data_IF_081884720969
#
_entry.id   IF_081884720969
#
_cell.length_a   1.000
_cell.length_b   1.000
_cell.length_c   1.000
_cell.angle_alpha   90.00
_cell.angle_beta   90.00
_cell.angle_gamma   90.00
#
_symmetry.space_group_name_H-M   'P 1'
#
loop_
_entity.id
_entity.type
_entity.pdbx_description
1 polymer ?
#
# COMPACT_ATOMS: atom_id res chain seq x y z
N UNK A 1 -18.47 30.27 -16.02
CA UNK A 1 -19.89 29.75 -14.71
C UNK A 1 -19.00 30.06 -13.91
N UNK A 2 -20.03 30.53 -13.35
CA UNK A 2 -19.73 31.71 -11.31
C UNK A 2 -19.73 29.90 -10.79
N UNK A 3 -18.18 30.34 -9.61
CA UNK A 3 -18.41 29.23 -8.74
C UNK A 3 -19.35 30.10 -7.53
N UNK A 4 -20.58 28.95 -7.61
CA UNK A 4 -21.31 29.08 -6.54
C UNK A 4 -20.89 28.71 -5.13
N UNK A 5 -20.80 30.21 -4.25
CA UNK A 5 -20.26 29.80 -2.89
C UNK A 5 -20.56 28.93 -2.27
N UNK A 6 -20.20 27.43 -1.88
CA UNK A 6 -20.82 26.11 -1.06
C UNK A 6 -21.41 27.37 0.29
N UNK A 7 -22.64 27.01 0.64
CA UNK A 7 -23.50 27.65 1.76
C UNK A 7 -22.26 27.72 3.16
N UNK A 8 -22.29 28.27 4.17
CA UNK A 8 -21.64 28.04 5.48
C UNK A 8 -22.38 27.18 6.42
N UNK A 9 -21.63 25.71 7.01
CA UNK A 9 -21.87 24.52 6.98
C UNK A 9 -22.89 23.46 6.48
N UNK A 10 -22.74 23.84 5.41
CA UNK A 10 -23.34 22.79 4.21
C UNK A 10 -22.10 21.56 3.79
N UNK A 11 -22.88 20.80 4.14
CA UNK A 11 -22.22 19.50 3.37
C UNK A 11 -22.64 18.89 1.82
N UNK A 12 -21.63 18.10 1.33
CA UNK A 12 -22.41 17.78 0.24
C UNK A 12 -22.56 16.12 0.56
N UNK A 13 -23.50 15.42 -0.11
CA UNK A 13 -23.43 14.01 -0.09
C UNK A 13 -23.51 12.59 -1.24
N UNK A 14 -23.08 11.69 -1.22
CA UNK A 14 -22.69 10.67 -2.61
C UNK A 14 -24.32 10.58 -2.90
N UNK A 15 -25.28 10.58 -2.23
CA UNK A 15 -26.88 10.30 -3.06
C UNK A 15 -27.87 11.11 -3.34
N UNK A 16 -27.74 12.95 -2.83
CA UNK A 16 -28.50 14.29 -2.69
C UNK A 16 -27.22 15.19 -3.66
N UNK A 17 -27.92 15.28 -4.32
CA UNK A 17 -27.73 16.96 -5.31
C UNK A 17 -27.85 18.05 -4.28
N UNK A 18 -28.73 18.27 -3.34
CA UNK A 18 -28.93 19.32 -2.81
C UNK A 18 -27.80 19.36 -1.10
N UNK A 19 -27.45 20.69 -1.17
CA UNK A 19 -26.59 20.51 0.18
C UNK A 19 -27.07 20.06 1.78
N UNK A 20 -26.84 19.51 2.41
CA UNK A 20 -27.49 18.73 3.44
C UNK A 20 -26.36 19.44 4.97
N UNK A 21 -26.91 19.48 5.84
CA UNK A 21 -26.52 20.16 7.29
C UNK A 21 -26.30 19.06 8.65
N UNK A 22 -25.33 19.81 9.27
CA UNK A 22 -25.61 18.31 10.75
C UNK A 22 -27.09 19.34 11.52
N UNK A 23 -27.45 18.74 11.94
CA UNK A 23 -28.53 18.98 12.52
C UNK A 23 -28.18 19.91 13.75
N UNK A 24 -28.75 20.69 14.33
CA UNK A 24 -28.54 21.80 15.71
C UNK A 24 -28.26 20.90 16.63
N UNK A 25 -29.27 19.88 16.82
CA UNK A 25 -29.29 19.19 18.06
C UNK A 25 -28.00 18.38 18.28
N UNK A 26 -27.23 18.43 17.36
CA UNK A 26 -26.42 17.25 17.23
C UNK A 26 -24.43 17.73 18.24
N UNK A 27 -24.10 17.01 18.89
CA UNK A 27 -22.75 17.37 19.27
C UNK A 27 -21.77 18.02 18.42
N UNK A 28 -21.92 17.28 17.26
CA UNK A 28 -21.01 18.20 16.08
C UNK A 28 -21.34 18.96 15.71
N UNK A 29 -22.06 19.77 16.08
CA UNK A 29 -22.91 20.65 14.97
C UNK A 29 -22.13 22.39 15.18
N UNK A 30 -21.24 22.47 15.94
CA UNK A 30 -20.11 23.46 16.36
C UNK A 30 -18.94 22.91 15.70
N UNK A 31 -18.56 21.50 15.74
CA UNK A 31 -16.90 21.09 15.50
C UNK A 31 -16.60 21.04 13.79
N UNK A 32 -17.96 20.50 12.82
CA UNK A 32 -17.93 20.81 11.62
C UNK A 32 -16.96 20.45 11.06
N UNK A 33 -16.76 18.88 11.43
CA UNK A 33 -15.71 18.05 10.72
C UNK A 33 -15.63 17.73 8.97
N UNK A 34 -14.68 17.60 8.86
CA UNK A 34 -14.37 17.63 7.19
C UNK A 34 -15.47 16.59 6.59
N UNK A 35 -15.82 15.39 7.29
CA UNK A 35 -16.39 14.03 7.11
C UNK A 35 -16.75 13.51 8.02
N UNK A 36 -17.86 13.28 7.66
CA UNK A 36 -18.89 12.82 8.31
C UNK A 36 -19.62 11.83 7.97
N UNK A 37 -20.17 10.13 8.27
CA UNK A 37 -21.48 9.86 8.33
C UNK A 37 -22.40 9.85 9.14
N UNK A 38 -23.23 9.58 8.57
CA UNK A 38 -25.02 10.06 8.72
C UNK A 38 -25.85 8.79 8.82
N UNK A 39 -26.72 8.88 9.61
CA UNK A 39 -27.82 7.42 9.27
C UNK A 39 -28.56 7.63 8.14
N UNK A 40 -29.30 9.09 8.32
CA UNK A 40 -30.90 9.56 7.65
C UNK A 40 -30.81 10.87 7.83
N UNK A 41 -31.93 11.29 7.03
CA UNK A 41 -31.89 12.73 6.29
C UNK A 41 -33.52 13.60 6.77
N UNK A 42 -33.40 14.22 7.21
CA UNK A 42 -34.70 14.82 8.03
C UNK A 42 -34.78 16.21 7.52
N UNK A 43 -35.99 16.67 6.60
CA UNK A 43 -36.43 17.69 5.74
C UNK A 43 -37.25 18.60 6.64
N UNK A 44 -36.53 19.82 7.07
CA UNK A 44 -37.33 20.56 8.06
C UNK A 44 -36.83 22.03 7.39
N UNK A 45 -38.34 22.66 7.00
CA UNK A 45 -38.46 23.75 6.64
C UNK A 45 -37.39 24.58 5.71
N UNK A 46 -37.52 23.36 4.07
CA UNK A 46 -36.88 23.58 2.88
C UNK A 46 -35.26 23.54 3.01
N UNK A 47 -34.86 22.49 4.27
CA UNK A 47 -33.67 22.41 4.72
C UNK A 47 -33.69 21.02 5.06
N UNK A 48 -32.18 20.28 4.49
CA UNK A 48 -31.84 18.23 4.86
C UNK A 48 -31.10 18.62 5.91
N UNK A 49 -31.55 18.31 7.20
CA UNK A 49 -30.50 17.79 8.06
C UNK A 49 -30.05 16.31 8.49
N UNK A 50 -28.97 16.03 8.34
CA UNK A 50 -27.97 14.66 8.77
C UNK A 50 -28.69 14.38 10.61
N UNK A 51 -28.97 13.22 10.93
CA UNK A 51 -29.13 12.50 12.15
C UNK A 51 -28.30 11.42 12.33
N UNK A 52 -28.41 11.26 13.21
CA UNK A 52 -27.22 10.36 14.44
C UNK A 52 -25.79 10.10 13.51
N UNK A 53 -25.04 11.53 13.55
CA UNK A 53 -23.81 11.55 12.73
C UNK A 53 -22.47 11.24 13.52
N UNK A 54 -21.77 11.12 12.71
CA UNK A 54 -20.91 10.80 13.82
C UNK A 54 -19.12 11.48 12.42
N UNK A 55 -18.39 11.68 13.27
CA UNK A 55 -17.31 12.16 12.98
C UNK A 55 -16.21 10.67 11.72
N UNK A 56 -15.93 11.30 11.10
CA UNK A 56 -14.86 9.91 10.02
C UNK A 56 -13.69 10.88 10.27
N UNK A 57 -12.51 10.42 10.31
CA UNK A 57 -10.84 10.66 9.62
C UNK A 57 -10.88 10.19 8.54
N UNK A 58 -9.89 11.29 7.84
CA UNK A 58 -10.04 10.95 6.86
C UNK A 58 -8.79 9.63 5.78
N UNK A 59 -7.80 8.87 6.52
CA UNK A 59 -7.42 8.05 6.74
C UNK A 59 -8.08 6.78 7.12
N UNK A 60 -9.37 6.51 7.49
CA UNK A 60 -10.04 5.18 7.92
C UNK A 60 -10.99 5.34 6.26
N UNK A 61 -11.83 6.24 5.19
CA UNK A 61 -11.99 5.90 4.20
C UNK A 61 -10.94 4.93 3.71
N UNK A 62 -10.11 4.76 2.73
CA UNK A 62 -9.22 3.55 2.00
C UNK A 62 -9.31 2.47 2.82
N UNK A 63 -9.72 2.62 3.92
CA UNK A 63 -9.05 1.15 4.86
C UNK A 63 -10.85 0.17 5.09
N UNK A 64 -11.43 1.48 5.37
CA UNK A 64 -13.09 0.99 5.82
C UNK A 64 -14.36 0.69 4.69
N UNK A 65 -13.90 1.76 3.72
CA UNK A 65 -14.76 2.35 2.59
C UNK A 65 -14.25 2.00 1.33
N UNK A 66 -13.41 1.05 0.98
CA UNK A 66 -12.28 0.97 -0.14
C UNK A 66 -12.74 0.84 -1.66
N UNK A 67 -13.90 0.52 -1.51
CA UNK A 67 -14.87 -0.01 -2.68
C UNK A 67 -15.34 1.16 -3.05
N UNK A 68 -15.24 2.35 -2.83
CA UNK A 68 -15.57 3.78 -3.04
C UNK A 68 -14.82 4.82 -2.75
N UNK A 69 -13.20 4.01 -2.80
CA UNK A 69 -12.03 4.92 -3.72
C UNK A 69 -11.85 4.27 -4.64
N UNK A 70 -10.97 5.71 -5.04
CA UNK A 70 -10.76 5.57 -6.56
C UNK A 70 -8.93 5.91 -6.18
N UNK A 71 -8.34 5.19 -6.98
CA UNK A 71 -6.82 5.47 -6.60
C UNK A 71 -5.91 5.56 -7.86
N UNK A 72 -5.18 6.63 -8.40
CA UNK A 72 -4.61 6.84 -9.03
C UNK A 72 -3.09 6.69 -8.79
N UNK A 73 -1.83 6.08 -9.67
CA UNK A 73 -1.01 6.14 -9.33
C UNK A 73 0.28 7.30 -9.61
N UNK A 74 1.02 7.30 -8.69
CA UNK A 74 1.57 8.45 -8.60
C UNK A 74 3.10 8.64 -9.27
N UNK A 75 2.81 9.80 -10.22
CA UNK A 75 4.40 9.10 -11.36
C UNK A 75 5.53 9.69 -10.23
N UNK A 76 6.36 8.48 -10.37
CA UNK A 76 7.51 8.30 -9.70
C UNK A 76 7.27 8.08 -8.37
N UNK A 77 6.37 7.76 -7.88
CA UNK A 77 6.43 6.94 -6.47
C UNK A 77 6.78 5.80 -6.27
N UNK A 78 7.95 5.52 -5.65
CA UNK A 78 8.80 4.24 -5.04
C UNK A 78 7.87 3.39 -3.88
N UNK A 79 7.86 2.11 -4.43
CA UNK A 79 7.12 1.26 -3.48
C UNK A 79 8.50 1.20 -2.17
N UNK A 80 7.78 0.88 -1.27
CA UNK A 80 7.91 0.56 0.04
C UNK A 80 8.00 -0.78 0.79
N UNK A 81 8.87 -1.51 1.29
CA UNK A 81 8.18 -2.32 2.25
C UNK A 81 8.25 -1.97 3.14
N UNK A 82 6.66 -2.86 3.90
CA UNK A 82 6.46 -2.09 5.53
C UNK A 82 6.51 -3.34 6.40
N UNK A 83 7.38 -3.20 7.44
CA UNK A 83 7.35 -4.57 8.43
C UNK A 83 6.59 -4.81 9.44
N UNK A 84 5.54 -3.67 9.50
CA UNK A 84 4.68 -3.50 10.91
C UNK A 84 3.68 -4.57 9.95
N UNK A 85 3.10 -3.93 8.72
CA UNK A 85 2.29 -5.00 7.86
C UNK A 85 2.51 -6.14 7.20
N UNK A 86 3.78 -6.14 6.96
CA UNK A 86 4.42 -7.44 6.17
C UNK A 86 3.77 -7.44 4.45
N UNK A 87 3.54 -5.70 4.04
CA UNK A 87 3.36 -5.45 3.08
C UNK A 87 4.40 -4.67 2.14
N UNK A 88 4.38 -5.01 0.73
CA UNK A 88 4.99 -3.95 0.11
C UNK A 88 3.65 -2.85 -0.48
N UNK A 89 4.34 -1.41 0.34
CA UNK A 89 3.22 -0.67 -0.22
C UNK A 89 3.41 0.73 -1.37
N UNK A 90 2.72 1.46 -1.94
CA UNK A 90 2.68 2.46 -2.68
C UNK A 90 1.94 3.31 -2.44
N UNK A 91 2.42 5.05 -2.95
CA UNK A 91 1.55 6.01 -2.35
C UNK A 91 0.82 6.00 -3.90
N UNK A 92 -0.69 6.86 -3.62
CA UNK A 92 -1.23 6.63 -5.06
C UNK A 92 -1.98 7.90 -4.36
N UNK A 93 -2.73 8.95 -5.75
CA UNK A 93 -3.45 9.92 -5.12
C UNK A 93 -4.89 9.28 -4.99
N UNK A 94 -5.72 9.68 -4.24
CA UNK A 94 -6.63 9.37 -3.70
C UNK A 94 -7.89 9.89 -3.77
N UNK A 95 -9.02 9.39 -4.14
CA UNK A 95 -10.32 9.88 -4.12
C UNK A 95 -11.29 9.26 -3.67
N UNK A 96 -12.52 10.04 -3.05
CA UNK A 96 -14.02 8.92 -2.58
C UNK A 96 -15.18 9.57 -3.23
N UNK A 97 -16.15 8.34 -3.47
CA UNK A 97 -16.96 8.74 -4.06
C UNK A 97 -16.91 8.63 -5.78
N UNK A 98 -17.78 9.16 -5.97
CA UNK A 98 -18.26 9.29 -7.53
C UNK A 98 -18.58 11.09 -8.01
N UNK A 99 -18.15 11.54 -6.57
CA UNK A 99 -17.92 13.25 -6.36
C UNK A 99 -16.18 13.49 -6.36
N UNK A 100 -15.93 12.33 -6.37
CA UNK A 100 -14.17 12.42 -6.55
C UNK A 100 -13.42 13.43 -5.83
N UNK A 101 -14.26 13.36 -4.58
CA UNK A 101 -13.57 14.37 -3.04
C UNK A 101 -12.05 13.98 -2.48
N UNK A 102 -11.04 14.66 -3.00
CA UNK A 102 -9.59 14.18 -2.39
C UNK A 102 -9.34 14.00 -1.00
N UNK A 103 -8.81 13.04 -1.38
CA UNK A 103 -8.11 11.86 -0.03
C UNK A 103 -6.78 12.16 0.07
N UNK A 104 -6.23 13.15 -1.05
CA UNK A 104 -4.67 13.38 -0.87
C UNK A 104 -4.15 12.17 -1.50
N UNK A 105 -2.85 11.90 -1.05
CA UNK A 105 -1.60 11.09 -1.28
C UNK A 105 -1.72 10.23 0.15
N UNK A 106 -2.24 8.58 -0.82
CA UNK A 106 -2.63 8.02 0.32
C UNK A 106 -1.83 5.93 -0.22
N UNK A 107 -1.15 5.77 0.88
CA UNK A 107 -0.16 4.08 1.17
C UNK A 107 -1.49 3.06 0.30
N UNK A 108 -1.13 2.16 -0.57
CA UNK A 108 -2.10 1.23 -0.94
C UNK A 108 -1.01 0.31 -0.75
N UNK A 109 -1.43 -0.61 -0.51
CA UNK A 109 -1.02 -2.54 -1.13
C UNK A 109 -0.35 -2.06 -2.64
N UNK A 110 0.81 -2.77 -2.77
CA UNK A 110 0.96 -2.67 -4.32
C UNK A 110 0.17 -4.25 -4.88
N UNK A 111 -0.72 -4.03 -6.08
CA UNK A 111 -1.32 -4.72 -6.71
C UNK A 111 -0.68 -5.90 -6.45
N UNK A 112 -1.05 -7.15 -6.99
CA UNK A 112 -0.60 -8.64 -6.85
C UNK A 112 -0.31 -9.06 -8.55
N UNK A 113 0.63 -8.63 -9.14
CA UNK A 113 1.22 -8.75 -10.38
C UNK A 113 2.75 -8.86 -10.11
N UNK A 114 3.38 -9.31 -11.46
CA UNK A 114 4.95 -9.41 -11.59
C UNK A 114 5.50 -8.58 -10.40
N UNK A 115 5.25 -7.19 -10.99
CA UNK A 115 6.12 -6.21 -10.28
C UNK A 115 6.39 -6.36 -8.77
N UNK A 116 4.87 -7.09 -8.14
CA UNK A 116 4.67 -7.11 -6.93
C UNK A 116 6.14 -8.10 -5.89
N UNK A 117 6.32 -9.20 -7.17
CA UNK A 117 7.50 -10.07 -6.97
C UNK A 117 8.81 -9.33 -6.94
N UNK A 118 9.29 -8.87 -7.94
CA UNK A 118 9.94 -7.84 -8.16
C UNK A 118 10.31 -6.94 -7.38
N UNK A 119 9.58 -6.25 -6.79
CA UNK A 119 9.68 -5.22 -5.44
C UNK A 119 10.09 -6.03 -4.40
N UNK A 120 9.82 -7.31 -4.30
CA UNK A 120 9.60 -8.10 -2.62
C UNK A 120 10.83 -8.72 -3.09
N UNK A 121 11.36 -8.80 -4.04
CA UNK A 121 13.18 -9.41 -3.98
C UNK A 121 13.80 -8.29 -4.39
N UNK A 122 13.76 -6.89 -4.64
CA UNK A 122 14.98 -5.95 -4.16
C UNK A 122 14.84 -5.82 -2.85
N UNK A 123 13.94 -6.16 -1.86
CA UNK A 123 13.87 -5.74 -0.52
C UNK A 123 13.69 -7.20 0.02
N UNK A 124 14.14 -8.27 -0.65
CA UNK A 124 14.90 -9.16 0.22
C UNK A 124 16.65 -9.19 -0.07
N UNK A 125 16.63 -9.06 -1.41
CA UNK A 125 18.05 -8.65 -1.39
C UNK A 125 19.05 -7.16 -0.68
N UNK A 126 18.18 -6.08 -0.56
CA UNK A 126 18.59 -4.98 0.32
C UNK A 126 18.63 -5.23 1.69
N UNK A 127 18.06 -6.20 2.36
CA UNK A 127 17.92 -6.62 3.91
C UNK A 127 16.28 -6.44 4.63
N UNK A 128 15.33 -5.35 3.51
CA UNK A 128 14.59 -5.12 4.31
C UNK A 128 13.55 -5.93 5.00
N UNK A 129 13.43 -7.03 4.21
CA UNK A 129 12.73 -8.50 4.72
C UNK A 129 13.57 -9.48 5.31
N UNK A 130 14.91 -9.38 5.09
CA UNK A 130 15.33 -10.20 6.33
C UNK A 130 16.77 -9.62 6.74
N UNK A 131 16.55 -8.84 7.83
CA UNK A 131 17.99 -7.83 8.20
C UNK A 131 19.36 -8.44 8.36
N UNK A 132 19.42 -9.95 8.81
CA UNK A 132 21.16 -10.08 8.36
C UNK A 132 21.40 -10.45 7.28
N UNK A 133 20.17 -10.13 6.23
CA UNK A 133 20.83 -10.27 4.96
C UNK A 133 21.25 -8.69 4.41
N UNK A 134 21.18 -7.70 5.27
CA UNK A 134 21.56 -6.12 5.08
C UNK A 134 22.96 -6.09 5.22
N UNK A 135 23.71 -6.94 5.61
CA UNK A 135 25.21 -6.95 5.94
C UNK A 135 26.07 -7.51 4.98
N UNK A 136 25.18 -7.69 3.72
CA UNK A 136 25.66 -7.86 2.05
C UNK A 136 25.21 -6.97 1.19
N UNK A 137 24.32 -6.19 1.65
CA UNK A 137 23.78 -5.54 0.30
C UNK A 137 25.03 -4.65 -0.39
N UNK A 138 25.70 -4.08 0.58
CA UNK A 138 27.54 -3.77 -0.16
C UNK A 138 28.19 -4.49 -1.30
N UNK A 139 27.89 -5.89 -1.26
CA UNK A 139 28.85 -6.26 -1.42
C UNK A 139 28.31 -7.30 -2.80
N UNK A 140 26.91 -6.93 -2.97
CA UNK A 140 26.02 -7.94 -4.49
C UNK A 140 26.65 -7.53 -5.40
N UNK A 141 26.57 -8.39 -6.48
CA UNK A 141 27.26 -8.36 -7.53
C UNK A 141 26.33 -7.24 -8.49
N UNK A 142 25.18 -6.64 -8.43
CA UNK A 142 24.19 -6.33 -8.61
C UNK A 142 23.52 -5.59 -7.81
N UNK A 143 23.63 -4.03 -7.97
CA UNK A 143 22.28 -3.40 -7.16
C UNK A 143 20.99 -4.13 -7.02
N UNK A 144 20.01 -4.01 -5.35
CA UNK A 144 18.78 -4.54 -5.77
C UNK A 144 17.45 -4.10 -6.51
N UNK A 145 18.07 -2.58 -6.62
CA UNK A 145 17.43 -2.52 -7.53
C UNK A 145 17.21 -2.85 -9.23
N UNK A 146 18.11 -3.36 -9.49
CA UNK A 146 18.71 -3.87 -10.41
C UNK A 146 16.65 -4.84 -10.41
N UNK A 147 16.61 -5.27 -10.00
CA UNK A 147 15.08 -6.29 -9.93
C UNK A 147 14.00 -5.52 -10.67
N UNK A 148 13.64 -4.13 -10.02
CA UNK A 148 12.47 -3.54 -11.04
C UNK A 148 12.79 -2.27 -12.02
N UNK A 149 13.89 -2.74 -12.96
CA UNK A 149 14.62 -2.19 -14.41
C UNK A 149 13.91 -3.02 -15.22
N UNK A 150 13.46 -2.09 -16.51
CA UNK A 150 13.19 -2.46 -17.61
C UNK A 150 13.63 -3.98 -18.67
N UNK A 151 15.34 -3.99 -18.09
CA UNK A 151 16.11 -4.50 -18.77
C UNK A 151 16.70 -5.75 -18.06
N UNK A 152 15.94 -5.79 -16.28
CA UNK A 152 16.06 -7.20 -15.97
C UNK A 152 15.87 -8.46 -16.50
N UNK A 153 14.92 -8.71 -16.92
CA UNK A 153 14.78 -9.52 -17.76
C UNK A 153 15.83 -10.30 -18.38
N UNK A 154 16.43 -9.64 -19.04
CA UNK A 154 18.19 -9.83 -19.33
C UNK A 154 18.95 -10.62 -18.68
N UNK A 155 18.91 -9.96 -17.57
CA UNK A 155 19.93 -11.23 -16.47
C UNK A 155 19.19 -12.46 -16.19
N UNK A 156 19.85 -13.53 -16.24
CA UNK A 156 19.49 -14.93 -15.63
C UNK A 156 19.29 -14.84 -14.44
N UNK A 157 19.89 -14.28 -13.48
CA UNK A 157 19.88 -14.20 -11.51
C UNK A 157 18.64 -13.36 -11.38
N UNK A 158 18.29 -12.70 -12.10
CA UNK A 158 17.19 -11.62 -12.26
C UNK A 158 15.47 -12.48 -12.23
N UNK A 159 15.50 -13.18 -12.86
CA UNK A 159 14.76 -13.76 -13.63
C UNK A 159 14.68 -15.36 -12.47
N UNK A 160 16.02 -16.16 -11.94
CA UNK A 160 15.76 -17.19 -11.49
C UNK A 160 15.65 -17.01 -10.01
N UNK A 161 15.63 -15.99 -9.54
CA UNK A 161 15.45 -15.30 -7.61
C UNK A 161 13.57 -14.78 -8.11
N UNK A 162 13.33 -14.29 -9.02
CA UNK A 162 11.94 -14.09 -9.87
C UNK A 162 11.09 -15.05 -9.95
N UNK A 163 11.78 -16.19 -10.81
CA UNK A 163 10.42 -17.67 -10.81
C UNK A 163 10.23 -18.27 -9.61
N UNK A 164 12.03 -18.21 -8.76
CA UNK A 164 11.57 -19.11 -7.34
C UNK A 164 10.78 -18.50 -6.51
N UNK A 165 10.56 -16.89 -6.20
CA UNK A 165 9.32 -16.29 -5.88
C UNK A 165 7.79 -16.49 -6.09
N UNK A 166 8.13 -16.51 -7.71
CA UNK A 166 6.46 -17.10 -7.86
C UNK A 166 6.08 -18.24 -7.75
N UNK A 167 6.74 -19.02 -8.02
CA UNK A 167 6.56 -20.73 -7.79
C UNK A 167 5.82 -20.61 -6.62
N UNK A 168 6.59 -20.54 -5.42
CA UNK A 168 6.02 -20.42 -4.00
C UNK A 168 4.87 -19.28 -3.99
N UNK A 169 4.43 -18.43 -4.27
CA UNK A 169 3.73 -17.21 -4.11
C UNK A 169 4.36 -16.28 -3.12
N UNK A 170 5.53 -16.09 -3.11
CA UNK A 170 6.24 -15.65 -2.00
C UNK A 170 5.92 -13.68 -2.32
N UNK A 171 5.11 -13.60 -1.66
CA UNK A 171 5.28 -11.99 -1.38
C UNK A 171 5.36 -11.20 -0.37
N UNK A 172 5.20 -12.38 0.64
CA UNK A 172 5.52 -11.68 2.58
C UNK A 172 6.74 -12.21 3.09
N UNK A 173 6.90 -11.59 4.22
CA UNK A 173 7.94 -12.02 5.03
C UNK A 173 7.48 -13.57 5.61
N UNK A 174 6.01 -13.82 5.75
CA UNK A 174 5.46 -14.69 6.28
C UNK A 174 5.12 -15.91 5.60
N UNK A 175 5.16 -15.51 4.36
CA UNK A 175 5.49 -16.46 3.47
C UNK A 175 6.12 -17.36 3.03
N UNK A 176 7.25 -16.73 3.17
CA UNK A 176 8.45 -16.76 2.92
C UNK A 176 9.06 -17.81 4.79
N UNK A 177 8.73 -16.94 5.13
CA UNK A 177 8.73 -18.06 6.59
C UNK A 177 8.58 -19.55 6.62
N UNK A 178 6.50 -19.40 6.28
CA UNK A 178 5.99 -20.70 5.96
C UNK A 178 6.66 -21.73 4.60
N UNK A 179 7.02 -20.88 3.88
CA UNK A 179 8.50 -21.67 2.41
C UNK A 179 9.46 -22.50 3.49
N UNK A 180 10.25 -21.99 3.96
CA UNK A 180 11.37 -22.22 5.11
C UNK A 180 11.38 -23.04 6.11
N UNK A 181 10.11 -23.44 6.45
CA UNK A 181 9.73 -24.59 7.86
C UNK A 181 10.01 -25.89 6.96
N UNK A 182 9.43 -26.19 5.28
CA UNK A 182 9.53 -27.36 4.68
C UNK A 182 10.69 -27.37 3.75
N UNK A 183 11.18 -26.28 3.55
CA UNK A 183 12.28 -25.81 2.69
C UNK A 183 13.50 -24.98 2.98
N UNK A 184 14.29 -25.39 4.40
CA UNK A 184 15.30 -24.63 4.54
C UNK A 184 16.29 -24.27 3.65
N UNK A 185 16.51 -24.35 2.68
CA UNK A 185 17.72 -24.05 1.58
C UNK A 185 16.72 -23.21 0.60
N UNK A 186 15.53 -23.04 0.45
CA UNK A 186 14.04 -22.65 -0.55
C UNK A 186 15.19 -20.58 -0.82
N UNK A 187 15.26 -20.50 -1.70
CA UNK A 187 16.34 -18.95 -2.60
C UNK A 187 17.62 -19.34 -2.11
N UNK A 188 18.23 -20.27 -1.50
CA UNK A 188 19.62 -20.16 -1.23
C UNK A 188 20.66 -19.60 -2.68
N UNK A 189 20.58 -20.70 -3.05
CA UNK A 189 21.08 -20.76 -4.99
C UNK A 189 20.57 -19.49 -5.54
N UNK A 190 19.19 -18.98 -5.66
CA UNK A 190 19.18 -17.76 -6.38
C UNK A 190 19.74 -16.79 -5.47
N UNK A 191 20.09 -16.36 -4.25
CA UNK A 191 20.58 -15.55 -3.81
C UNK A 191 21.98 -15.92 -3.55
N UNK A 192 22.43 -16.52 -3.58
CA UNK A 192 24.36 -16.70 -3.80
C UNK A 192 24.35 -16.44 -5.31
N UNK A 193 23.80 -16.39 -6.50
CA UNK A 193 23.51 -15.82 -7.68
C UNK A 193 24.30 -14.11 -7.74
N UNK A 194 23.78 -13.32 -6.56
CA UNK A 194 24.04 -12.51 -6.64
C UNK A 194 25.13 -11.79 -5.50
N UNK A 195 25.69 -13.02 -5.04
CA UNK A 195 26.99 -12.26 -4.17
C UNK A 195 28.30 -13.42 -4.70
N UNK A 196 29.80 -12.89 -4.99
CA UNK A 196 31.10 -12.77 -4.71
C UNK A 196 31.03 -14.41 -4.18
N UNK A 197 31.37 -15.21 -5.06
CA UNK A 197 32.02 -16.96 -4.64
C UNK A 197 32.57 -17.16 -3.08
N UNK A 198 33.03 -16.11 -2.66
CA UNK A 198 33.99 -16.38 -1.51
C UNK A 198 33.06 -16.27 -0.37
N UNK A 199 31.77 -15.38 -0.37
CA UNK A 199 31.16 -15.16 0.37
C UNK A 199 29.65 -16.48 0.52
N UNK A 200 29.97 -17.33 -0.38
CA UNK A 200 29.07 -18.31 -0.30
C UNK A 200 29.13 -19.45 0.69
N UNK A 201 29.67 -19.82 1.26
CA UNK A 201 30.44 -20.37 2.46
C UNK A 201 29.26 -20.09 3.15
N UNK A 202 30.05 -18.44 3.82
CA UNK A 202 29.58 -17.69 5.00
C UNK A 202 27.74 -17.44 4.96
N UNK A 203 27.70 -17.63 3.53
CA UNK A 203 26.24 -17.51 4.17
C UNK A 203 25.27 -18.89 3.82
N UNK A 204 25.99 -19.52 3.39
CA UNK A 204 25.02 -20.81 3.67
C UNK A 204 25.34 -21.30 5.42
N UNK A 205 25.85 -21.21 5.65
CA UNK A 205 26.28 -21.51 7.23
C UNK A 205 25.30 -21.01 8.07
N UNK A 206 24.98 -20.00 7.30
CA UNK A 206 23.83 -18.57 8.79
C UNK A 206 22.27 -19.05 7.63
N UNK A 207 22.28 -19.70 6.70
CA UNK A 207 20.23 -20.07 6.37
C UNK A 207 20.04 -20.95 7.09
N UNK A 208 18.49 -20.40 6.76
CA UNK A 208 17.96 -19.24 6.43
C UNK A 208 18.03 -18.20 7.37
N UNK A 209 18.17 -16.89 6.86
CA UNK A 209 18.62 -15.36 7.51
C UNK A 209 16.77 -15.26 8.68
N UNK A 210 16.93 -15.93 9.10
CA UNK A 210 15.61 -15.12 9.37
C UNK A 210 15.59 -14.55 11.04
#
# INVERSE_FOLDING_TARGET
MATESVPKGAYQSQKLKDYIYIDPSSILFKDEPDWVLYQEIVERKDKKYMQNVICVEENWLPRLANTYCHFTPVKGAEPRYDPATDTVLIFMDGTFSDMHWSLGRVEQPLPVDINLYRYFAQFFLDGSICPPLAAYTDKLLLSPSTMTKPWAKLQMRTEKLLNALIEYEVISRTRLLEVWKNRSEYLLDEYLEWLPQFLHEKVQMNWPPN
#
